data_IF_741965996307
#
_entry.id   IF_741965996307
#
_cell.length_a   1.000
_cell.length_b   1.000
_cell.length_c   1.000
_cell.angle_alpha   90.00
_cell.angle_beta   90.00
_cell.angle_gamma   90.00
#
_symmetry.space_group_name_H-M   'P 1'
#
loop_
_entity.id
_entity.type
_entity.pdbx_description
1 polymer ?
#
# COMPACT_ATOMS: atom_id res chain seq x y z
N UNK A 1 -19.02 -10.94 -3.61
CA UNK A 1 -18.35 -11.86 -2.84
C UNK A 1 -17.12 -12.47 -2.76
N UNK A 2 -17.26 -13.47 -3.80
CA UNK A 2 -16.17 -14.25 -4.06
C UNK A 2 -15.07 -13.44 -4.56
N UNK A 3 -14.78 -12.49 -5.54
CA UNK A 3 -14.09 -11.77 -6.14
C UNK A 3 -13.65 -10.55 -5.40
N UNK A 4 -14.41 -9.95 -4.42
CA UNK A 4 -13.66 -9.58 -3.27
C UNK A 4 -12.62 -10.13 -2.53
N UNK A 5 -13.00 -10.96 -2.00
CA UNK A 5 -12.97 -11.93 -1.42
C UNK A 5 -11.58 -12.25 -1.47
N UNK A 6 -11.27 -12.84 -2.77
CA UNK A 6 -9.95 -13.32 -3.48
C UNK A 6 -9.07 -12.00 -3.61
N UNK A 7 -9.40 -10.86 -4.23
CA UNK A 7 -8.64 -9.34 -4.24
C UNK A 7 -7.63 -9.52 -2.82
N UNK A 8 -9.24 -9.02 -2.04
CA UNK A 8 -8.18 -8.91 -0.23
C UNK A 8 -7.31 -9.77 0.08
N UNK A 9 -7.20 -11.14 -0.18
CA UNK A 9 -6.22 -12.14 0.38
C UNK A 9 -5.10 -12.01 -0.28
N UNK A 10 -5.21 -11.37 -2.43
CA UNK A 10 -4.11 -11.38 -2.88
C UNK A 10 -3.10 -10.32 -2.27
N UNK A 11 -3.82 -9.47 -1.86
CA UNK A 11 -3.59 -8.06 -1.49
C UNK A 11 -2.34 -8.44 0.28
N UNK A 12 -3.35 -8.75 0.97
CA UNK A 12 -2.86 -9.11 2.30
C UNK A 12 -1.33 -10.02 2.30
N UNK A 13 -1.48 -10.93 0.97
CA UNK A 13 -0.12 -11.88 0.76
C UNK A 13 0.95 -10.83 0.09
N UNK A 14 0.37 -10.38 -0.69
CA UNK A 14 1.64 -9.49 -1.55
C UNK A 14 1.97 -7.95 -0.05
N UNK A 15 1.32 -7.96 0.89
CA UNK A 15 1.31 -6.92 1.75
C UNK A 15 2.50 -7.89 2.91
N UNK A 16 1.94 -9.12 3.05
CA UNK A 16 2.91 -9.82 4.35
C UNK A 16 4.23 -10.31 3.62
N UNK A 17 4.31 -10.35 2.32
CA UNK A 17 5.41 -10.91 1.92
C UNK A 17 6.38 -9.55 1.43
N UNK A 18 5.96 -8.43 0.97
CA UNK A 18 6.44 -7.23 1.18
C UNK A 18 7.08 -6.23 2.39
N UNK A 19 6.47 -6.84 3.58
CA UNK A 19 6.73 -6.09 4.92
C UNK A 19 8.36 -6.90 5.24
N UNK A 20 8.82 -8.01 4.65
CA UNK A 20 9.63 -8.53 4.75
C UNK A 20 11.00 -7.73 4.23
N UNK A 21 10.99 -7.18 2.88
CA UNK A 21 11.35 -6.24 2.17
C UNK A 21 11.95 -4.73 2.94
N UNK A 22 10.91 -4.51 3.79
CA UNK A 22 10.60 -3.00 4.90
C UNK A 22 12.60 -3.32 5.68
N UNK A 23 12.33 -5.03 6.54
CA UNK A 23 13.43 -5.31 7.20
C UNK A 23 14.51 -5.31 6.47
N UNK A 24 14.98 -5.82 5.19
CA UNK A 24 15.81 -6.22 4.52
C UNK A 24 16.34 -4.49 4.51
N UNK A 25 15.77 -3.67 3.44
CA UNK A 25 16.18 -2.44 3.23
C UNK A 25 16.47 -2.05 4.59
N UNK A 26 16.21 -2.28 5.78
CA UNK A 26 16.66 -1.16 7.25
C UNK A 26 18.09 -2.24 7.17
N UNK A 27 18.61 -3.36 7.25
CA UNK A 27 19.60 -4.35 7.29
C UNK A 27 20.16 -3.54 6.09
N UNK A 28 20.09 -3.48 4.98
CA UNK A 28 20.88 -2.57 4.31
C UNK A 28 21.39 -1.70 4.17
N UNK A 29 20.05 -0.61 4.87
CA UNK A 29 20.42 0.98 5.09
C UNK A 29 21.81 0.78 7.13
N UNK A 30 21.35 -0.15 7.71
CA UNK A 30 22.38 -0.56 8.42
C UNK A 30 23.90 -0.73 8.45
N UNK A 31 23.95 -1.57 7.38
CA UNK A 31 25.23 -2.13 6.71
C UNK A 31 26.38 -1.24 6.05
N UNK A 32 25.04 -0.19 5.21
CA UNK A 32 25.76 0.41 4.32
C UNK A 32 26.83 1.52 4.98
N UNK A 33 25.82 1.96 6.36
CA UNK A 33 26.29 3.11 6.40
C UNK A 33 27.13 2.80 7.55
N UNK A 34 27.55 1.51 8.10
CA UNK A 34 28.71 0.32 8.87
C UNK A 34 29.70 0.60 8.09
N UNK A 35 30.08 0.17 6.95
CA UNK A 35 30.90 -0.08 5.76
C UNK A 35 31.29 1.16 5.80
N UNK A 36 30.34 2.08 5.33
CA UNK A 36 31.09 3.39 4.90
C UNK A 36 31.71 4.10 6.01
N UNK A 37 31.63 3.92 7.48
CA UNK A 37 32.18 4.32 8.48
C UNK A 37 33.35 3.82 8.65
N UNK A 38 33.46 2.31 9.02
CA UNK A 38 34.63 1.77 9.16
C UNK A 38 35.62 1.78 8.24
N UNK A 39 35.30 1.62 6.59
CA UNK A 39 35.56 1.07 5.57
C UNK A 39 36.09 2.60 4.62
N UNK A 40 35.57 3.53 4.83
CA UNK A 40 35.31 5.17 4.18
C UNK A 40 34.98 4.60 2.56
N UNK A 41 34.27 3.24 2.52
CA UNK A 41 33.82 2.84 1.18
C UNK A 41 32.12 3.38 0.75
N UNK A 42 32.05 3.76 0.11
CA UNK A 42 30.70 4.10 -0.90
C UNK A 42 30.17 3.67 -1.83
N UNK A 43 29.12 2.99 -2.12
CA UNK A 43 28.58 2.28 -3.25
C UNK A 43 27.51 3.03 -4.03
N UNK A 44 27.04 3.84 -4.73
CA UNK A 44 25.82 3.96 -4.87
C UNK A 44 24.55 2.72 -4.89
N UNK A 45 25.37 1.64 -5.56
CA UNK A 45 24.10 0.48 -5.70
C UNK A 45 23.41 0.41 -4.66
N UNK A 46 24.18 0.43 -3.38
CA UNK A 46 23.60 0.04 -1.94
C UNK A 46 22.48 0.77 -1.53
N UNK A 47 22.94 2.35 -1.89
CA UNK A 47 21.81 3.44 -1.67
C UNK A 47 20.33 2.53 -2.81
N UNK A 48 20.65 2.88 -4.11
CA UNK A 48 19.89 2.31 -4.94
C UNK A 48 19.25 1.07 -4.93
N UNK A 49 19.19 0.07 -3.94
CA UNK A 49 18.77 -1.02 -3.63
C UNK A 49 18.01 -0.68 -2.59
N UNK A 50 18.31 0.11 -1.76
CA UNK A 50 17.11 0.91 -0.54
C UNK A 50 16.82 1.11 -1.20
N UNK A 51 16.51 1.95 -2.01
CA UNK A 51 15.08 2.97 -2.91
C UNK A 51 15.01 1.86 -3.81
N UNK A 52 14.73 0.95 -3.88
CA UNK A 52 14.06 -0.14 -5.00
C UNK A 52 13.07 -0.68 -3.86
N UNK A 53 13.74 -1.17 -2.62
CA UNK A 53 13.22 -1.72 -1.43
C UNK A 53 11.93 -1.11 -0.82
N UNK A 54 12.23 -0.16 -0.81
CA UNK A 54 11.43 1.28 -0.26
C UNK A 54 10.25 1.30 -1.21
N UNK A 55 10.65 1.50 -2.52
CA UNK A 55 10.03 1.43 -3.85
C UNK A 55 8.40 0.79 -3.20
N UNK A 56 9.08 -0.89 -3.96
CA UNK A 56 8.60 -1.73 -3.56
C UNK A 56 7.35 -2.33 -2.41
N UNK A 57 7.76 -1.67 -1.31
CA UNK A 57 7.33 -1.52 0.39
C UNK A 57 5.71 -0.23 -0.10
N UNK A 58 5.98 0.26 -0.55
CA UNK A 58 5.04 1.54 -0.98
C UNK A 58 4.02 1.04 -2.06
N UNK A 59 4.74 0.69 -3.13
CA UNK A 59 4.12 0.57 -4.28
C UNK A 59 3.02 -0.75 -4.09
N UNK A 60 3.56 -1.73 -3.13
CA UNK A 60 2.70 -3.20 -3.16
C UNK A 60 1.89 -3.53 -2.23
N UNK A 61 2.04 -2.50 -0.90
CA UNK A 61 1.89 -2.40 0.32
C UNK A 61 0.54 -1.50 0.14
N UNK A 62 -0.04 -0.36 -0.35
CA UNK A 62 -0.53 0.69 -0.69
C UNK A 62 -2.02 0.37 -1.10
N UNK A 63 -2.09 -0.46 -1.80
CA UNK A 63 -3.82 -1.76 -1.84
C UNK A 63 -4.19 -2.19 -0.24
N UNK A 64 -3.28 -2.96 0.32
CA UNK A 64 -3.73 -3.42 1.46
C UNK A 64 -4.28 -1.97 2.79
N UNK A 65 -3.37 -0.86 2.61
CA UNK A 65 -3.57 0.04 3.81
C UNK A 65 -5.07 0.49 3.35
N UNK A 66 -5.09 0.54 1.64
CA UNK A 66 -6.59 1.14 1.13
C UNK A 66 -7.38 0.16 1.62
N UNK A 67 -7.51 -1.32 2.12
CA UNK A 67 -8.85 -1.89 2.30
C UNK A 67 -8.46 -1.80 3.77
N UNK A 68 -7.59 -1.72 5.03
CA UNK A 68 -7.21 -1.49 6.25
C UNK A 68 -8.12 -0.06 6.57
N UNK A 69 -8.49 0.86 5.76
CA UNK A 69 -9.18 2.06 5.93
C UNK A 69 -8.03 3.07 6.59
N UNK A 70 -6.99 2.58 6.60
CA UNK A 70 -5.32 3.21 7.40
C UNK A 70 -5.35 4.77 6.88
N UNK A 71 -5.90 4.78 5.59
CA UNK A 71 -5.46 6.31 5.51
C UNK A 71 -6.00 7.57 6.09
N UNK A 72 -5.73 8.49 6.35
CA UNK A 72 -5.67 9.89 7.08
C UNK A 72 -7.19 10.37 6.60
N UNK A 73 -8.19 10.29 6.85
CA UNK A 73 -9.29 10.72 6.64
C UNK A 73 -9.42 12.32 7.57
N UNK A 74 -10.69 13.31 7.33
CA UNK A 74 -10.80 14.23 7.74
C UNK A 74 -12.06 14.11 8.31
N UNK A 75 -11.77 13.23 8.86
CA UNK A 75 -13.60 12.64 9.65
C UNK A 75 -14.31 13.50 10.41
N UNK A 76 -13.47 14.70 10.79
CA UNK A 76 -13.84 15.98 11.69
C UNK A 76 -15.55 16.16 10.60
N UNK A 77 -15.34 16.69 9.66
CA UNK A 77 -16.84 16.83 8.24
C UNK A 77 -17.37 15.81 8.12
N UNK A 78 -16.71 14.40 7.57
CA UNK A 78 -17.41 13.60 7.25
C UNK A 78 -18.13 12.64 8.11
N UNK A 79 -17.64 12.48 9.47
CA UNK A 79 -17.93 11.81 10.77
C UNK A 79 -19.47 12.14 11.31
N UNK A 80 -19.76 13.85 10.85
CA UNK A 80 -21.38 14.34 11.07
C UNK A 80 -22.65 13.75 10.55
N UNK A 81 -22.04 13.53 8.90
CA UNK A 81 -23.03 12.86 8.20
C UNK A 81 -23.23 11.35 8.52
N UNK A 82 -24.94 10.73 8.32
CA UNK A 82 -25.47 9.68 8.49
C UNK A 82 -24.64 8.72 7.64
N UNK A 83 -23.88 7.38 8.33
CA UNK A 83 -23.33 6.12 7.65
C UNK A 83 -24.07 6.02 6.38
N UNK A 84 -25.20 5.61 5.47
CA UNK A 84 -25.24 5.82 4.47
C UNK A 84 -24.85 7.04 3.35
N UNK A 85 -24.28 8.46 3.85
CA UNK A 85 -24.04 9.17 3.33
C UNK A 85 -22.15 9.23 3.05
N UNK A 86 -21.82 8.84 3.92
CA UNK A 86 -20.71 8.53 4.42
C UNK A 86 -19.95 7.30 3.21
N UNK A 87 -20.79 5.94 3.11
CA UNK A 87 -20.86 5.23 2.05
C UNK A 87 -20.91 5.51 0.73
N UNK A 88 -21.52 6.41 0.44
CA UNK A 88 -22.26 7.24 -0.68
C UNK A 88 -20.94 8.36 -0.96
N UNK A 89 -20.39 8.97 -0.38
CA UNK A 89 -19.12 9.90 0.02
C UNK A 89 -18.02 9.33 -0.50
N UNK A 90 -17.66 8.28 0.00
CA UNK A 90 -16.87 6.94 -0.52
C UNK A 90 -16.48 6.44 -1.67
N UNK A 91 -17.49 6.15 -2.25
CA UNK A 91 -18.13 5.34 -3.67
C UNK A 91 -17.81 6.83 -4.95
N UNK A 92 -18.37 7.69 -4.54
CA UNK A 92 -18.09 9.03 -5.59
C UNK A 92 -16.56 9.16 -5.67
N UNK A 93 -15.75 9.11 -4.17
CA UNK A 93 -14.40 9.52 -4.35
C UNK A 93 -13.80 7.94 -4.90
N UNK A 94 -14.25 6.94 -5.00
CA UNK A 94 -13.83 5.79 -5.47
C UNK A 94 -13.60 5.94 -6.82
N UNK A 95 -14.75 6.09 -7.45
CA UNK A 95 -15.28 6.22 -8.86
C UNK A 95 -14.95 7.72 -9.48
N UNK A 96 -14.81 8.45 -8.65
CA UNK A 96 -14.38 9.95 -9.52
C UNK A 96 -12.86 9.89 -9.75
N UNK A 97 -12.61 9.96 -8.33
CA UNK A 97 -10.70 10.00 -8.73
C UNK A 97 -10.19 8.97 -8.11
N UNK A 98 -10.13 7.97 -7.06
CA UNK A 98 -8.91 6.28 -7.68
C UNK A 98 -8.90 6.30 -8.59
N UNK A 99 -10.27 5.26 -9.33
CA UNK A 99 -9.95 5.09 -10.23
C UNK A 99 -9.41 5.49 -11.57
N UNK A 100 -9.83 6.85 -11.62
CA UNK A 100 -9.82 7.37 -13.15
C UNK A 100 -7.93 7.85 -12.88
N UNK A 101 -7.23 8.12 -11.73
CA UNK A 101 -5.98 8.89 -11.27
C UNK A 101 -5.36 7.35 -11.59
N UNK A 102 -5.72 6.21 -11.08
CA UNK A 102 -4.76 4.96 -11.38
C UNK A 102 -4.96 4.59 -12.42
N UNK A 103 -6.06 4.55 -13.22
CA UNK A 103 -5.85 4.63 -14.50
C UNK A 103 -4.89 5.04 -15.43
N UNK A 104 -4.93 6.49 -15.41
CA UNK A 104 -4.12 6.89 -16.15
C UNK A 104 -2.61 7.04 -15.84
N UNK A 105 -2.10 6.69 -14.63
CA UNK A 105 -0.83 6.60 -14.25
C UNK A 105 -0.42 4.89 -14.63
N UNK A 106 -1.31 4.41 -14.41
CA UNK A 106 -1.54 2.91 -15.14
C UNK A 106 -1.48 2.68 -16.80
N UNK A 107 -1.79 3.71 -17.31
CA UNK A 107 -1.70 3.56 -18.81
C UNK A 107 -0.20 4.29 -19.30
N UNK A 108 0.24 5.68 -18.56
CA UNK A 108 1.94 6.28 -18.70
C UNK A 108 2.77 5.24 -18.19
N UNK A 109 2.51 4.47 -17.22
CA UNK A 109 3.74 3.52 -16.29
C UNK A 109 3.74 2.35 -17.14
N UNK A 110 3.09 1.75 -18.18
CA UNK A 110 3.22 0.48 -18.77
C UNK A 110 4.27 0.49 -19.60
N UNK A 111 4.06 1.64 -20.84
CA UNK A 111 4.85 2.25 -21.87
C UNK A 111 6.77 2.42 -21.06
N UNK A 112 6.66 3.31 -19.73
CA UNK A 112 7.58 3.79 -19.31
C UNK A 112 8.44 2.73 -18.66
N UNK A 113 7.72 1.51 -18.19
CA UNK A 113 8.53 0.83 -17.74
C UNK A 113 8.81 -0.36 -18.63
N UNK A 114 8.12 -0.57 -20.33
CA UNK A 114 8.55 -1.15 -21.20
C UNK A 114 9.73 -0.37 -21.56
N UNK A 115 10.31 0.49 -21.83
CA UNK A 115 11.25 1.30 -22.16
C UNK A 115 12.24 1.44 -21.82
N UNK A 116 12.23 1.15 -20.48
CA UNK A 116 13.41 0.95 -19.62
C UNK A 116 14.00 -0.41 -19.66
N UNK A 117 12.63 -1.61 -20.19
CA UNK A 117 13.01 -2.83 -19.62
C UNK A 117 13.92 -2.88 -21.24
N UNK A 118 13.40 -2.40 -22.00
CA UNK A 118 13.67 -2.58 -23.85
C UNK A 118 15.37 -2.04 -23.69
N UNK A 119 15.39 -0.73 -23.38
CA UNK A 119 16.88 0.06 -23.42
C UNK A 119 17.61 -0.92 -22.55
N UNK A 120 17.51 -1.64 -21.67
CA UNK A 120 18.33 -2.34 -20.24
C UNK A 120 19.05 -0.71 -19.47
N UNK A 121 17.87 0.13 -19.47
CA UNK A 121 18.42 1.37 -18.54
C UNK A 121 18.85 1.27 -17.26
N UNK A 122 20.45 1.61 -17.11
CA UNK A 122 21.02 1.95 -16.02
C UNK A 122 21.16 3.58 -15.35
N UNK A 123 21.31 3.19 -14.02
CA UNK A 123 21.18 4.57 -12.97
C UNK A 123 22.09 5.31 -13.77
N UNK A 124 21.89 6.69 -13.73
CA UNK A 124 22.92 7.60 -14.24
C UNK A 124 24.08 7.92 -12.88
N UNK A 125 24.51 7.02 -11.91
CA UNK A 125 24.97 7.16 -10.70
C UNK A 125 26.06 6.44 -11.07
N UNK A 126 27.60 6.98 -11.10
CA UNK A 126 28.38 5.86 -10.92
C UNK A 126 28.56 4.64 -10.02
N UNK A 127 28.58 3.67 -10.67
CA UNK A 127 28.33 2.44 -10.19
C UNK A 127 27.16 2.22 -9.58
N UNK A 128 26.01 2.74 -10.32
CA UNK A 128 24.93 2.78 -10.61
C UNK A 128 24.21 1.26 -10.95
N UNK A 129 22.60 0.48 -10.31
CA UNK A 129 22.00 -0.40 -10.76
C UNK A 129 21.26 -0.59 -11.92
N UNK A 130 20.48 -1.50 -12.99
CA UNK A 130 19.57 -1.73 -13.60
C UNK A 130 18.16 -0.93 -13.06
N UNK A 131 17.79 0.08 -13.72
CA UNK A 131 16.57 0.88 -13.08
C UNK A 131 15.49 -0.01 -13.00
N UNK A 132 15.31 -0.87 -14.18
CA UNK A 132 13.98 -1.30 -15.29
C UNK A 132 13.11 -1.95 -13.90
N UNK A 133 13.53 -2.55 -12.40
CA UNK A 133 12.97 -3.23 -11.88
C UNK A 133 12.22 -2.32 -10.89
N UNK A 134 12.23 -1.20 -10.28
CA UNK A 134 11.87 0.15 -9.90
C UNK A 134 10.78 0.42 -10.53
N UNK A 135 11.12 0.56 -11.65
CA UNK A 135 9.84 1.22 -12.52
C UNK A 135 8.81 0.42 -13.05
N UNK A 136 8.89 -0.63 -12.87
CA UNK A 136 7.90 -2.24 -13.20
C UNK A 136 7.03 -1.81 -11.63
N UNK A 137 7.93 -1.37 -10.70
CA UNK A 137 6.72 -1.10 -9.60
C UNK A 137 5.54 -0.33 -10.03
N UNK A 138 5.67 0.29 -10.19
CA UNK A 138 4.97 1.90 -10.56
C UNK A 138 3.38 1.13 -11.59
N UNK A 139 3.69 0.02 -12.63
CA UNK A 139 2.39 -0.14 -13.34
C UNK A 139 1.67 -1.40 -12.67
N UNK A 140 2.35 -2.38 -11.95
CA UNK A 140 2.35 -3.19 -10.90
C UNK A 140 1.14 -2.69 -9.65
N UNK A 141 1.78 -1.69 -8.84
CA UNK A 141 1.06 -1.16 -7.27
C UNK A 141 0.06 -0.77 -8.06
N UNK A 142 0.59 0.13 -9.23
CA UNK A 142 -1.14 0.44 -9.82
C UNK A 142 -2.34 -0.14 -10.16
N UNK A 143 -1.90 -1.15 -10.43
CA UNK A 143 -2.84 -1.97 -11.20
C UNK A 143 -3.55 -3.05 -10.00
N UNK A 144 -2.87 -3.26 -8.79
CA UNK A 144 -2.79 -3.88 -7.21
C UNK A 144 -4.06 -3.07 -6.84
N UNK A 145 -3.99 -1.36 -6.86
CA UNK A 145 -4.45 -0.43 -6.41
C UNK A 145 -5.66 0.14 -7.03
N UNK A 146 -6.10 -0.36 -8.24
CA UNK A 146 -7.26 -0.63 -9.03
C UNK A 146 -7.80 -1.81 -8.69
N UNK A 147 -7.15 -3.02 -8.68
CA UNK A 147 -7.99 -3.99 -8.07
C UNK A 147 -8.19 -3.95 -6.59
N UNK A 148 -7.62 -3.37 -5.96
CA UNK A 148 -8.59 -3.13 -4.09
C UNK A 148 -9.40 -1.98 -4.47
N UNK A 149 -9.02 -1.11 -5.28
CA UNK A 149 -10.81 0.22 -5.22
C UNK A 149 -11.66 -0.65 -5.95
N UNK A 150 -11.99 -1.32 -7.00
CA UNK A 150 -12.86 -2.37 -7.67
C UNK A 150 -13.46 -3.20 -6.17
N UNK A 151 -12.55 -3.74 -5.47
CA UNK A 151 -13.19 -4.36 -4.27
C UNK A 151 -14.03 -3.79 -3.36
N UNK A 152 -13.10 -2.67 -2.81
CA UNK A 152 -14.12 -1.53 -2.10
C UNK A 152 -15.27 -1.32 -2.69
N UNK A 153 -15.39 -0.69 -3.78
CA UNK A 153 -16.78 -0.36 -4.42
C UNK A 153 -17.27 -1.64 -4.43
N UNK A 154 -17.31 -2.77 -4.76
CA UNK A 154 -18.34 -4.07 -4.43
C UNK A 154 -19.09 -3.83 -3.21
N UNK A 155 -18.05 -3.95 -1.82
CA UNK A 155 -18.47 -4.10 -1.01
C UNK A 155 -19.24 -2.81 -0.35
N UNK A 156 -19.04 -1.63 -0.99
CA UNK A 156 -20.06 -0.75 0.03
C UNK A 156 -21.02 -0.36 -0.78
N UNK A 157 -21.36 -0.96 -2.21
CA UNK A 157 -22.48 -1.13 -3.12
C UNK A 157 -23.54 -2.32 -2.42
N UNK A 158 -22.93 -3.14 -1.82
CA UNK A 158 -23.98 -4.38 -1.37
C UNK A 158 -24.60 -4.01 0.46
N UNK A 159 -22.97 -3.22 1.09
CA UNK A 159 -23.46 -2.84 1.94
C UNK A 159 -24.59 -1.68 1.62
N UNK A 160 -25.02 -1.06 1.24
CA UNK A 160 -26.24 0.35 0.48
C UNK A 160 -27.34 -0.81 0.21
N UNK A 161 -27.13 -1.94 -0.56
CA UNK A 161 -28.28 -2.94 -0.93
C UNK A 161 -28.49 -4.01 0.18
N UNK A 162 -28.10 -3.87 1.67
CA UNK A 162 -28.38 -4.59 2.71
C UNK A 162 -28.19 -5.87 3.04
N UNK A 163 -27.32 -6.00 1.96
CA UNK A 163 -26.47 -7.76 2.19
C UNK A 163 -25.15 -7.68 2.33
N UNK A 164 -24.75 -6.48 3.40
CA UNK A 164 -23.15 -7.01 3.98
C UNK A 164 -23.52 -5.90 5.04
N UNK A 165 -22.73 -6.27 5.71
CA UNK A 165 -22.48 -5.58 7.28
C UNK A 165 -21.25 -4.62 7.51
N UNK A 166 -21.69 -3.00 8.02
CA UNK A 166 -20.53 -3.08 8.23
C UNK A 166 -19.17 -2.82 8.38
N UNK A 167 -18.87 -3.98 9.21
CA UNK A 167 -18.27 -4.76 9.57
C UNK A 167 -16.95 -5.50 8.43
N UNK A 168 -17.52 -5.69 7.61
CA UNK A 168 -16.46 -6.20 6.42
C UNK A 168 -15.61 -4.92 6.09
N UNK A 169 -15.74 -3.56 5.71
CA UNK A 169 -15.39 -2.67 5.54
C UNK A 169 -14.58 -1.83 6.34
N UNK A 170 -15.05 -1.84 7.68
CA UNK A 170 -14.73 -0.49 8.42
C UNK A 170 -14.03 -1.18 9.77
N UNK A 171 -12.77 -0.80 10.00
CA UNK A 171 -11.91 -0.98 10.96
C UNK A 171 -12.92 -0.55 12.08
N UNK A 172 -13.40 -1.28 12.72
CA UNK A 172 -14.38 -0.55 14.44
C UNK A 172 -12.81 0.23 15.21
N UNK A 173 -13.05 1.17 15.12
CA UNK A 173 -12.30 1.45 16.69
C UNK A 173 -12.09 0.89 17.89
N UNK A 174 -11.63 0.47 18.24
CA UNK A 174 -11.76 -0.37 19.77
C UNK A 174 -12.60 0.42 20.85
N UNK A 175 -13.63 -0.34 21.49
CA UNK A 175 -14.25 0.60 22.70
C UNK A 175 -13.40 0.74 23.43
N UNK A 176 -13.74 1.87 24.16
CA UNK A 176 -13.23 2.30 25.41
C UNK A 176 -13.02 1.14 26.20
N UNK A 177 -14.11 0.04 26.41
CA UNK A 177 -13.95 -1.16 27.10
C UNK A 177 -12.69 -2.40 26.71
N UNK A 178 -13.18 -2.36 25.26
CA UNK A 178 -11.91 -3.07 24.98
C UNK A 178 -10.13 -2.53 24.88
N UNK A 179 -10.34 -1.35 24.82
CA UNK A 179 -9.20 -0.50 25.08
C UNK A 179 -8.33 -1.06 26.69
N UNK A 180 -9.26 -1.06 27.35
CA UNK A 180 -9.27 -0.75 29.11
C UNK A 180 -8.57 -2.87 29.22
N UNK A 181 -9.39 -3.45 28.45
CA UNK A 181 -9.08 -4.88 28.50
C UNK A 181 -8.12 -5.28 27.50
N UNK A 182 -7.60 -4.85 26.79
CA UNK A 182 -6.30 -5.30 25.96
C UNK A 182 -5.18 -4.37 27.43
N UNK A 183 -4.70 -2.84 28.06
CA UNK A 183 -3.92 -2.67 28.58
C UNK A 183 -3.96 -3.34 30.13
N UNK A 184 -4.94 -3.88 30.21
CA UNK A 184 -5.08 -4.84 31.58
C UNK A 184 -4.63 -6.54 31.40
N UNK A 185 -4.86 -7.21 30.32
CA UNK A 185 -4.05 -7.51 29.58
C UNK A 185 -2.65 -7.93 29.26
N UNK A 186 -1.82 -6.51 28.63
CA UNK A 186 -0.93 -6.33 28.94
C UNK A 186 -0.22 -6.43 30.07
N UNK A 187 -1.01 -5.82 31.07
CA UNK A 187 -0.23 -5.32 32.42
C UNK A 187 0.11 -6.71 32.89
N UNK A 188 -1.16 -7.67 32.92
CA UNK A 188 -1.03 -8.66 33.18
C UNK A 188 0.20 -10.27 33.00
N UNK A 189 1.55 -9.40 32.38
CA UNK A 189 2.37 -10.15 31.91
C UNK A 189 3.96 -10.08 32.67
N UNK A 190 3.33 -9.54 33.99
CA UNK A 190 4.51 -9.33 34.31
C UNK A 190 4.16 -10.89 35.85
#
# INVERSE_FOLDING_TARGET
MAISRAIDELNDRIAAAVSWALLAAVLVCAANALIRYTFNASSNAWLEIQWYLFAAVFMLAAPHTLRRDEHVRIDVVVGRFSRRTQVWIDLFGFFLFLLPICCVILYYGIPFAYESVRSAEMSSNSGGLIVWPAKILVPVGFALMILQGVSEIIKRIEYLLGRLDERAFVKQAPTPQQEIDAIKQANRID
#
